data_IF_318636530373
#
_entry.id   IF_318636530373
#
_cell.length_a   1.000
_cell.length_b   1.000
_cell.length_c   1.000
_cell.angle_alpha   90.00
_cell.angle_beta   90.00
_cell.angle_gamma   90.00
#
_symmetry.space_group_name_H-M   'P 1'
#
loop_
_entity.id
_entity.type
_entity.pdbx_description
1 polymer ?
#
# COMPACT_ATOMS: atom_id res chain seq x y z
N UNK A 1 1.40 8.82 -13.13
CA UNK A 1 1.95 8.22 -11.43
C UNK A 1 3.14 7.39 -12.14
N UNK A 2 3.74 7.79 -13.06
CA UNK A 2 5.28 7.44 -13.14
C UNK A 2 6.40 8.27 -12.45
N UNK A 3 5.89 9.00 -12.03
CA UNK A 3 6.71 10.63 -11.48
C UNK A 3 7.61 9.67 -10.30
N UNK A 4 7.05 8.87 -9.28
CA UNK A 4 8.13 8.05 -8.49
C UNK A 4 8.44 6.61 -8.37
N UNK A 5 8.64 6.30 -9.79
CA UNK A 5 8.36 5.31 -9.82
C UNK A 5 8.33 3.64 -8.99
N UNK A 6 7.22 4.17 -8.27
CA UNK A 6 7.28 3.34 -7.03
C UNK A 6 5.94 2.31 -7.62
N UNK A 7 6.57 1.29 -7.54
CA UNK A 7 4.81 0.03 -7.89
C UNK A 7 3.79 0.47 -6.82
N UNK A 8 2.67 0.87 -7.79
CA UNK A 8 1.30 1.21 -6.64
C UNK A 8 1.15 -0.30 -5.73
N UNK A 9 1.20 -1.48 -5.93
CA UNK A 9 0.92 -2.69 -4.92
C UNK A 9 2.53 -2.12 -4.07
N UNK A 10 3.88 -1.73 -4.42
CA UNK A 10 4.68 -1.37 -2.81
C UNK A 10 3.66 -0.50 -2.00
N UNK A 11 2.79 0.45 -2.54
CA UNK A 11 2.49 1.38 -1.61
C UNK A 11 1.39 0.60 -0.67
N UNK A 12 0.44 -0.36 -1.35
CA UNK A 12 -0.35 -1.15 -0.33
C UNK A 12 -0.14 -1.69 0.26
N UNK A 13 1.45 -2.58 0.24
CA UNK A 13 1.83 -3.24 1.11
C UNK A 13 2.18 -2.32 2.09
N UNK A 14 3.04 -1.36 2.05
CA UNK A 14 3.62 -0.51 3.38
C UNK A 14 2.75 -0.15 3.98
N UNK A 15 1.11 0.50 3.37
CA UNK A 15 0.06 0.87 3.90
C UNK A 15 -0.12 0.28 5.41
N UNK A 16 -0.44 -1.40 4.47
CA UNK A 16 -1.09 -2.74 5.28
C UNK A 16 -0.12 -2.78 6.79
N UNK A 17 1.12 -2.25 6.30
CA UNK A 17 2.42 -2.68 7.54
C UNK A 17 2.00 -1.15 8.51
N UNK A 18 1.65 -0.10 8.02
CA UNK A 18 1.88 1.12 8.92
C UNK A 18 0.33 1.13 9.69
N UNK A 19 -0.42 0.12 9.09
CA UNK A 19 -2.17 0.05 10.05
C UNK A 19 -1.69 -0.91 10.81
N UNK A 20 -1.36 -1.72 10.69
CA UNK A 20 -1.92 -3.07 11.44
C UNK A 20 -0.04 -3.43 12.05
N UNK A 21 0.99 -2.46 11.87
CA UNK A 21 2.23 -3.25 12.51
C UNK A 21 2.70 -4.24 11.63
N UNK A 22 4.02 -4.80 12.04
CA UNK A 22 4.74 -5.65 11.32
C UNK A 22 3.52 -6.92 11.09
N UNK A 23 3.62 -7.48 10.00
CA UNK A 23 2.84 -7.91 9.29
C UNK A 23 3.35 -9.34 8.99
N UNK A 24 2.18 -10.62 8.86
CA UNK A 24 2.89 -11.92 8.12
C UNK A 24 2.13 -11.69 6.79
N UNK A 25 2.88 -12.32 5.65
CA UNK A 25 2.37 -13.05 4.60
C UNK A 25 1.33 -12.80 4.11
N UNK A 26 0.82 -13.81 4.75
CA UNK A 26 -0.61 -13.88 4.92
C UNK A 26 -1.57 -12.70 5.00
N UNK A 27 -1.76 -11.98 6.14
CA UNK A 27 -2.32 -10.61 6.68
C UNK A 27 -2.13 -10.30 5.56
N UNK A 28 -0.75 -9.51 4.92
CA UNK A 28 -0.68 -8.64 3.84
C UNK A 28 -1.42 -9.18 2.64
N UNK A 29 -1.46 -10.43 2.09
CA UNK A 29 -2.16 -11.20 0.73
C UNK A 29 -3.65 -10.66 1.01
N UNK A 30 -4.29 -11.07 2.46
CA UNK A 30 -5.74 -10.69 2.68
C UNK A 30 -6.05 -9.24 2.36
N UNK A 31 -5.46 -8.46 3.33
CA UNK A 31 -5.49 -6.70 2.84
C UNK A 31 -5.36 -6.52 1.64
N UNK A 32 -4.41 -6.70 0.84
CA UNK A 32 -4.36 -6.52 -0.51
C UNK A 32 -5.36 -7.06 -1.59
N UNK A 33 -5.90 -7.55 -1.02
CA UNK A 33 -6.68 -8.80 -1.86
C UNK A 33 -5.71 -9.72 -3.54
N UNK A 34 -4.79 -10.07 -2.84
CA UNK A 34 -3.64 -10.51 -3.79
C UNK A 34 -3.41 -12.00 -3.02
N UNK A 35 -3.04 -12.59 -4.48
CA UNK A 35 -2.56 -14.21 -3.83
C UNK A 35 -1.29 -14.25 -3.33
N UNK A 36 -1.49 -15.38 -2.35
CA UNK A 36 -0.14 -15.20 -1.27
C UNK A 36 1.73 -15.32 -2.31
N UNK A 37 1.07 -15.86 -3.65
CA UNK A 37 1.96 -16.18 -4.73
C UNK A 37 2.67 -14.87 -5.10
N UNK A 38 1.79 -14.34 -5.25
CA UNK A 38 2.14 -12.56 -5.81
C UNK A 38 2.79 -12.18 -4.80
N UNK A 39 2.46 -12.14 -3.40
CA UNK A 39 2.99 -10.86 -2.36
C UNK A 39 3.97 -11.63 -2.27
N UNK A 40 4.23 -13.10 -2.19
CA UNK A 40 5.44 -13.25 -1.95
C UNK A 40 7.05 -13.05 -2.53
N UNK A 41 6.44 -12.69 -4.03
CA UNK A 41 7.10 -12.33 -5.25
C UNK A 41 7.54 -10.93 -5.05
N UNK A 42 6.04 -9.80 -4.44
CA UNK A 42 6.28 -8.36 -4.63
C UNK A 42 7.09 -8.10 -2.92
N UNK A 43 6.88 -8.85 -1.97
CA UNK A 43 7.61 -8.61 -0.87
C UNK A 43 9.79 -9.35 -1.05
N UNK A 44 9.16 -10.17 -1.85
CA UNK A 44 10.95 -10.47 -2.35
C UNK A 44 11.56 -9.24 -3.05
N UNK A 45 11.08 -8.74 -3.63
CA UNK A 45 11.55 -7.19 -4.45
C UNK A 45 11.75 -6.38 -3.78
N UNK A 46 10.86 -5.70 -2.85
CA UNK A 46 10.62 -4.69 -1.56
C UNK A 46 11.70 -4.88 -0.69
N UNK A 47 12.00 -6.65 -0.46
CA UNK A 47 13.69 -6.40 0.40
C UNK A 47 14.96 -6.47 -0.25
N UNK A 48 14.65 -6.79 -1.67
CA UNK A 48 16.32 -6.41 -2.23
C UNK A 48 16.19 -4.51 -2.34
N UNK A 49 14.88 -4.43 -2.61
CA UNK A 49 15.19 -2.98 -2.66
C UNK A 49 15.33 -2.06 -1.15
N UNK A 50 15.35 -3.20 -0.42
CA UNK A 50 15.88 -2.53 1.01
C UNK A 50 14.76 -1.57 2.03
N UNK A 51 13.42 -1.73 1.55
CA UNK A 51 12.40 -1.26 1.71
C UNK A 51 11.60 -1.87 3.34
N UNK A 52 11.69 -3.24 3.02
CA UNK A 52 11.34 -4.30 4.46
C UNK A 52 11.91 -4.63 4.64
N UNK A 53 11.92 -5.87 5.88
CA UNK A 53 12.61 -6.47 6.77
C UNK A 53 12.24 -7.68 6.66
N UNK A 54 12.38 -8.88 6.51
CA UNK A 54 11.69 -10.13 6.99
C UNK A 54 12.17 -10.80 7.96
N UNK A 55 11.50 -10.35 9.63
CA UNK A 55 12.25 -11.12 10.87
C UNK A 55 11.47 -12.27 11.35
N UNK A 56 11.55 -13.13 12.27
CA UNK A 56 11.31 -13.87 13.22
C UNK A 56 10.32 -13.17 13.99
N UNK A 57 8.72 -13.62 14.11
CA UNK A 57 7.53 -12.77 14.61
C UNK A 57 7.64 -13.51 15.81
N UNK A 58 6.44 -12.73 16.74
CA UNK A 58 5.81 -13.66 17.69
C UNK A 58 5.75 -15.23 18.21
N UNK A 59 5.51 -15.70 17.38
CA UNK A 59 4.94 -17.09 17.02
C UNK A 59 6.08 -17.52 16.41
N UNK A 60 6.28 -18.81 17.27
CA UNK A 60 7.06 -20.39 16.93
C UNK A 60 6.87 -20.36 15.31
N UNK A 61 8.09 -19.75 14.83
CA UNK A 61 8.33 -19.75 12.96
C UNK A 61 7.22 -19.48 12.29
N UNK A 62 6.78 -18.03 12.51
CA UNK A 62 6.50 -16.97 12.07
C UNK A 62 6.85 -16.35 11.74
N UNK A 63 6.81 -15.34 10.51
CA UNK A 63 7.82 -14.47 9.96
C UNK A 63 7.09 -13.23 9.76
N UNK A 64 6.99 -12.22 10.00
CA UNK A 64 6.45 -11.02 9.76
C UNK A 64 7.79 -9.61 9.20
N UNK A 65 7.04 -8.72 8.41
CA UNK A 65 7.72 -7.85 7.52
C UNK A 65 7.62 -6.59 8.24
N UNK A 66 8.36 -6.13 8.39
CA UNK A 66 8.57 -4.63 8.79
C UNK A 66 9.05 -3.75 7.69
N UNK A 67 8.55 -2.52 7.80
CA UNK A 67 9.54 -1.47 7.14
C UNK A 67 10.59 -0.93 7.60
N UNK A 68 12.03 -0.73 6.59
CA UNK A 68 12.96 -0.29 6.88
C UNK A 68 12.69 1.18 7.06
N UNK A 69 13.70 2.15 7.63
CA UNK A 69 13.35 3.29 7.95
C UNK A 69 13.35 3.99 6.12
N UNK A 70 14.05 3.27 5.36
CA UNK A 70 14.24 3.68 3.69
C UNK A 70 12.40 3.59 3.26
N UNK A 71 11.88 2.36 3.54
CA UNK A 71 10.65 2.06 3.19
C UNK A 71 9.13 2.93 4.15
N UNK A 72 9.94 3.66 5.50
CA UNK A 72 8.57 4.96 5.80
C UNK A 72 8.81 5.66 5.17
N UNK A 73 10.05 6.07 4.51
CA UNK A 73 10.76 7.79 4.22
C UNK A 73 9.95 7.64 2.45
N UNK A 74 9.70 6.68 2.15
CA UNK A 74 9.41 6.44 0.84
C UNK A 74 7.80 6.55 0.85
N UNK A 75 6.86 5.82 1.51
CA UNK A 75 5.73 5.78 2.20
C UNK A 75 5.19 7.27 2.53
N UNK A 76 5.59 8.11 3.01
CA UNK A 76 5.52 9.35 3.65
C UNK A 76 5.69 10.02 2.50
N UNK A 77 6.71 9.98 1.57
CA UNK A 77 6.77 10.77 0.20
C UNK A 77 5.68 10.30 -1.23
N UNK A 78 4.87 9.35 -0.80
CA UNK A 78 4.16 8.46 -1.81
C UNK A 78 2.78 9.15 -1.13
N UNK A 79 2.49 9.27 -0.16
CA UNK A 79 1.05 9.95 0.91
C UNK A 79 1.02 11.31 0.43
N UNK A 80 2.42 11.92 0.58
CA UNK A 80 2.32 13.33 0.65
C UNK A 80 1.68 13.54 -1.09
N UNK A 81 2.10 12.86 -1.77
CA UNK A 81 1.98 13.30 -3.24
C UNK A 81 0.81 12.53 -3.51
N UNK A 82 0.26 11.71 -3.32
CA UNK A 82 -1.04 10.83 -3.45
C UNK A 82 -2.32 12.83 -2.87
N UNK A 83 -1.86 13.16 -1.42
CA UNK A 83 -2.84 14.02 -0.93
C UNK A 83 -2.87 15.34 -1.61
N UNK A 84 -1.63 15.61 -2.86
CA UNK A 84 -1.48 16.90 -3.49
C UNK A 84 -1.99 16.74 -4.80
N UNK A 85 -2.35 15.10 -5.46
CA UNK A 85 -3.15 14.88 -6.49
C UNK A 85 -4.49 14.84 -6.13
N UNK A 86 -5.50 14.95 -5.11
CA UNK A 86 -6.60 14.64 -4.47
C UNK A 86 -7.16 15.91 -4.49
N UNK A 87 -6.03 17.15 -4.18
CA UNK A 87 -6.61 18.33 -4.19
C UNK A 87 -6.43 18.91 -6.01
N UNK A 88 -5.67 19.14 -6.08
CA UNK A 88 -5.53 18.86 -7.88
C UNK A 88 -6.26 18.73 -8.78
N UNK A 89 -7.04 17.39 -8.43
CA UNK A 89 -8.48 16.79 -9.26
C UNK A 89 -9.35 17.55 -8.40
N UNK A 90 -9.92 17.84 -7.28
CA UNK A 90 -10.74 18.17 -6.26
C UNK A 90 -10.83 19.69 -7.31
N UNK A 91 -9.69 19.88 -7.13
CA UNK A 91 -9.64 21.97 -8.14
C UNK A 91 -10.37 21.74 -9.40
N UNK A 92 -9.82 20.52 -10.25
CA UNK A 92 -10.20 20.29 -11.73
C UNK A 92 -11.72 20.07 -11.74
N UNK A 93 -12.13 19.45 -10.99
CA UNK A 93 -13.66 18.51 -10.74
C UNK A 93 -14.44 19.71 -10.15
N UNK A 94 -14.09 21.17 -9.93
CA UNK A 94 -14.84 22.27 -9.28
C UNK A 94 -15.44 21.91 -7.99
N UNK A 95 -14.77 21.21 -6.89
CA UNK A 95 -15.39 20.67 -5.69
C UNK A 95 -15.92 19.21 -6.00
N UNK A 96 -16.20 18.58 -7.05
CA UNK A 96 -17.04 17.57 -7.18
C UNK A 96 -16.47 16.28 -6.86
N UNK A 97 -15.39 15.78 -6.47
CA UNK A 97 -14.60 14.74 -6.57
C UNK A 97 -15.42 14.25 -5.45
N UNK A 98 -15.71 14.58 -4.25
CA UNK A 98 -16.86 13.21 -3.69
C UNK A 98 -17.96 13.03 -4.23
N UNK A 99 -18.50 13.93 -4.96
CA UNK A 99 -19.71 12.96 -5.52
C UNK A 99 -19.92 12.00 -6.55
N UNK A 100 -18.42 11.99 -7.38
CA UNK A 100 -17.98 11.22 -8.46
C UNK A 100 -17.58 9.67 -7.63
N UNK A 101 -17.08 9.96 -6.54
CA UNK A 101 -16.27 9.10 -5.69
C UNK A 101 -17.69 7.86 -5.12
N UNK A 102 -18.85 8.48 -4.31
CA UNK A 102 -19.64 8.52 -3.90
C UNK A 102 -20.58 7.57 -5.45
N UNK A 103 -20.44 8.02 -6.76
CA UNK A 103 -21.09 7.49 -7.90
C UNK A 103 -20.52 6.28 -8.09
N UNK A 104 -19.05 6.14 -8.32
CA UNK A 104 -18.14 4.51 -8.40
C UNK A 104 -18.89 3.65 -7.46
N UNK A 105 -18.40 4.33 -6.03
CA UNK A 105 -18.67 3.06 -5.17
C UNK A 105 -20.07 2.31 -4.82
N UNK A 106 -20.83 3.59 -5.44
CA UNK A 106 -22.75 2.68 -5.36
C UNK A 106 -22.63 2.06 -6.91
N UNK A 107 -21.47 2.18 -8.04
CA UNK A 107 -21.72 0.91 -9.37
C UNK A 107 -21.24 -0.59 -8.47
N UNK A 108 -19.99 -0.54 -7.95
CA UNK A 108 -19.32 -1.57 -7.62
C UNK A 108 -20.20 -2.46 -6.36
N UNK A 109 -20.89 -1.86 -5.68
CA UNK A 109 -21.88 -2.36 -4.70
C UNK A 109 -23.01 -3.09 -5.36
N UNK A 110 -23.38 -2.71 -6.89
CA UNK A 110 -24.34 -3.13 -7.32
C UNK A 110 -24.02 -4.16 -8.64
N UNK A 111 -22.51 -4.50 -8.70
CA UNK A 111 -21.92 -5.48 -9.98
C UNK A 111 -21.68 -6.80 -8.35
#
# INVERSE_FOLDING_TARGET
METLGLNTSYVYVMEVIKEFGPSTLSLIAEKIELERATVSNLLGRMERDEIINRLPGKERRSMEVHLTQKGKDILDIALFSLQEIDKQLDHLLNGDLEKIKDSVQSINRNL
#
